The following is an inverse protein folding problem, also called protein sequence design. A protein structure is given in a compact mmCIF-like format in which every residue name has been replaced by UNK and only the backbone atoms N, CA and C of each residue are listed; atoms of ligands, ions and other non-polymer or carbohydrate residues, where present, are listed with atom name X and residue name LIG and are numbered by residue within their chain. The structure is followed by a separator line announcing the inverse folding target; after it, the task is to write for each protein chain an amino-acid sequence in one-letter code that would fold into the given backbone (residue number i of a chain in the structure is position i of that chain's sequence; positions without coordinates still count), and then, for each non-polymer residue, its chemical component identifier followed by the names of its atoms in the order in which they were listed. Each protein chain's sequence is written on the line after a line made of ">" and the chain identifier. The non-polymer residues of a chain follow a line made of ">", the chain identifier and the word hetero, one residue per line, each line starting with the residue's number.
data_IF_540000021583
#
_entry.id   IF_540000021583
#
_cell.length_a   1.000
_cell.length_b   1.000
_cell.length_c   1.000
_cell.angle_alpha   90.00
_cell.angle_beta   90.00
_cell.angle_gamma   90.00
#
_symmetry.space_group_name_H-M   'P 1'
#
loop_
_entity.id
_entity.type
_entity.pdbx_description
1 polymer ?
#
# COMPACT_ATOMS: atom_id res chain seq x y z
N UNK A 1 -21.32 18.51 -32.89
CA UNK A 1 -19.55 17.93 -32.87
C UNK A 1 -19.19 17.61 -31.84
N UNK A 2 -19.21 18.26 -30.77
CA UNK A 2 -18.83 18.40 -29.12
C UNK A 2 -19.32 17.38 -28.49
N UNK A 3 -20.56 16.50 -28.31
CA UNK A 3 -21.53 15.90 -27.36
C UNK A 3 -21.37 14.69 -28.00
N UNK A 4 -21.33 14.52 -29.71
CA UNK A 4 -20.74 13.02 -29.67
C UNK A 4 -19.75 12.39 -29.81
N UNK A 5 -18.40 13.25 -29.01
CA UNK A 5 -17.46 12.86 -28.54
C UNK A 5 -17.13 12.47 -26.99
N UNK A 6 -17.98 12.83 -26.45
CA UNK A 6 -18.32 12.12 -24.93
C UNK A 6 -19.29 10.65 -24.91
N UNK A 7 -19.72 10.47 -26.12
CA UNK A 7 -20.27 9.30 -26.28
C UNK A 7 -19.64 7.65 -26.25
N UNK A 8 -18.29 8.49 -26.74
CA UNK A 8 -16.61 7.04 -26.75
C UNK A 8 -15.98 7.83 -25.45
N UNK A 9 -16.37 8.26 -24.69
CA UNK A 9 -15.38 8.13 -23.92
C UNK A 9 -15.96 7.03 -22.65
N UNK A 10 -14.87 6.58 -21.92
CA UNK A 10 -15.29 4.82 -21.75
C UNK A 10 -15.42 5.53 -19.65
N UNK A 11 -16.61 6.05 -19.40
CA UNK A 11 -16.92 6.76 -18.51
C UNK A 11 -16.68 5.59 -16.66
N UNK A 12 -16.15 5.97 -16.43
CA UNK A 12 -16.16 5.17 -15.18
C UNK A 12 -16.68 5.61 -13.76
N UNK A 13 -17.45 4.75 -12.92
CA UNK A 13 -17.80 5.11 -12.01
C UNK A 13 -16.96 5.51 -10.84
N UNK A 14 -15.92 4.62 -10.23
CA UNK A 14 -14.60 4.85 -9.46
C UNK A 14 -13.41 4.92 -10.31
N UNK A 15 -12.30 5.57 -10.10
CA UNK A 15 -11.11 5.47 -10.29
C UNK A 15 -10.20 5.62 -9.33
N UNK A 16 -9.75 4.12 -8.69
CA UNK A 16 -8.95 3.68 -7.77
C UNK A 16 -7.29 4.13 -8.18
N UNK A 17 -6.43 4.82 -7.38
CA UNK A 17 -5.07 5.35 -7.48
C UNK A 17 -4.36 4.38 -6.81
N UNK A 18 -3.25 3.16 -7.70
CA UNK A 18 -2.56 2.10 -6.49
C UNK A 18 -3.39 1.03 -6.36
N UNK A 19 -3.04 -0.47 -6.86
CA UNK A 19 -3.35 -1.87 -6.21
C UNK A 19 -2.26 -2.69 -5.44
N UNK A 20 -2.22 -1.36 -5.05
CA UNK A 20 -1.87 -2.14 -3.08
C UNK A 20 -2.85 -2.70 -2.66
N UNK A 21 -2.65 -3.49 -1.04
CA UNK A 21 -3.63 -3.65 0.08
C UNK A 21 -4.98 -3.22 0.03
N UNK A 22 -5.05 -1.68 0.03
CA UNK A 22 -5.78 -1.08 0.12
C UNK A 22 -6.93 -0.90 -1.52
N UNK A 23 -6.56 -0.69 -2.04
CA UNK A 23 -6.94 -0.50 -3.04
C UNK A 23 -7.24 -1.88 -4.02
N UNK A 24 -6.76 -2.78 -3.69
CA UNK A 24 -7.36 -4.37 -4.24
C UNK A 24 -8.53 -4.59 -3.35
N UNK A 25 -8.75 -4.28 -2.29
CA UNK A 25 -10.08 -4.44 -1.48
C UNK A 25 -10.79 -3.32 -1.78
N UNK A 26 -10.72 -1.84 -2.05
CA UNK A 26 -11.73 -1.33 -2.66
C UNK A 26 -12.13 -1.85 -4.15
N UNK A 27 -11.52 -2.50 -5.04
CA UNK A 27 -11.56 -2.69 -6.15
C UNK A 27 -12.55 -4.03 -6.12
N UNK A 28 -12.20 -5.04 -5.31
CA UNK A 28 -13.14 -6.42 -5.00
C UNK A 28 -14.33 -5.46 -4.45
N UNK A 29 -14.71 -4.90 -3.36
CA UNK A 29 -15.95 -4.32 -2.77
C UNK A 29 -16.73 -3.86 -3.76
N UNK A 30 -15.94 -2.60 -4.34
CA UNK A 30 -16.79 -2.23 -5.27
C UNK A 30 -17.52 -2.91 -6.04
N UNK A 31 -16.48 -3.57 -7.25
CA UNK A 31 -16.29 -4.30 -8.18
C UNK A 31 -17.54 -5.22 -8.10
N UNK A 32 -18.05 -5.74 -7.37
CA UNK A 32 -19.16 -6.64 -6.97
C UNK A 32 -19.83 -6.02 -6.69
N UNK A 33 -20.61 -5.20 -7.19
CA UNK A 33 -21.28 -4.20 -7.60
C UNK A 33 -21.95 -4.68 -8.88
N UNK A 34 -23.19 -4.82 -9.73
CA UNK A 34 -23.06 -5.76 -10.84
C UNK A 34 -23.23 -4.39 -11.92
N UNK A 35 -23.45 -3.06 -11.54
CA UNK A 35 -23.43 -2.12 -12.65
C UNK A 35 -22.33 -0.76 -12.40
N UNK A 36 -21.29 -0.93 -11.45
CA UNK A 36 -20.55 -0.15 -11.62
C UNK A 36 -19.12 -0.63 -12.27
N UNK A 37 -18.82 0.37 -12.96
CA UNK A 37 -16.87 0.11 -13.65
C UNK A 37 -16.18 0.75 -12.91
N UNK A 38 -15.68 -0.21 -12.59
CA UNK A 38 -13.80 0.09 -11.85
C UNK A 38 -12.71 0.47 -12.10
N UNK A 39 -12.29 1.57 -12.70
CA UNK A 39 -10.92 1.62 -13.19
C UNK A 39 -9.60 1.64 -11.69
N UNK A 40 -9.10 0.42 -11.81
CA UNK A 40 -7.91 0.85 -11.09
C UNK A 40 -6.06 1.43 -12.27
N UNK A 41 -6.16 2.38 -11.43
CA UNK A 41 -4.21 2.56 -11.85
C UNK A 41 -3.31 2.01 -11.23
N UNK A 42 -2.33 1.57 -11.45
CA UNK A 42 -1.29 0.57 -11.32
C UNK A 42 0.12 1.43 -11.65
N UNK A 43 1.36 2.34 -11.16
CA UNK A 43 2.37 2.69 -11.31
C UNK A 43 3.55 1.37 -11.88
N UNK A 44 3.09 0.66 -11.24
CA UNK A 44 4.01 -0.61 -11.35
C UNK A 44 3.19 -1.90 -12.72
N UNK A 45 4.25 -2.34 -12.35
CA UNK A 45 4.08 -3.71 -13.69
C UNK A 45 3.03 -4.59 -12.23
N UNK A 46 3.10 -6.25 -13.34
CA UNK A 46 3.09 -7.63 -12.31
C UNK A 46 3.97 -7.81 -11.38
N UNK A 47 2.51 -8.43 -10.57
CA UNK A 47 3.26 -9.44 -9.94
C UNK A 47 4.11 -10.74 -9.88
N UNK A 48 4.28 -11.06 -11.06
CA UNK A 48 4.10 -12.74 -11.68
C UNK A 48 5.70 -12.45 -11.19
N UNK A 49 6.57 -11.55 -10.87
CA UNK A 49 7.92 -12.12 -10.88
C UNK A 49 8.20 -12.91 -9.66
N UNK A 50 9.31 -13.96 -10.35
CA UNK A 50 9.98 -15.52 -9.40
C UNK A 50 10.43 -14.61 -8.19
N UNK A 51 10.85 -13.87 -7.82
CA UNK A 51 11.27 -13.17 -6.26
C UNK A 51 10.28 -12.70 -5.60
N UNK A 52 9.24 -11.88 -6.07
CA UNK A 52 7.87 -11.48 -5.12
C UNK A 52 7.42 -12.78 -4.60
N UNK A 53 7.15 -14.20 -5.76
CA UNK A 53 6.68 -15.53 -5.33
C UNK A 53 7.37 -16.40 -4.49
N UNK A 54 8.45 -16.41 -4.44
CA UNK A 54 9.58 -16.62 -3.60
C UNK A 54 9.89 -15.81 -2.17
N UNK A 55 9.47 -16.76 -0.95
CA UNK A 55 9.59 -15.86 0.29
C UNK A 55 11.23 -15.18 0.59
N UNK A 56 12.14 -16.01 0.39
CA UNK A 56 13.12 -15.40 0.22
C UNK A 56 13.79 -14.21 -1.00
N UNK A 57 12.82 -13.94 -1.61
CA UNK A 57 13.25 -12.87 -2.74
C UNK A 57 13.16 -11.64 -2.05
N UNK A 58 12.56 -11.44 -1.12
CA UNK A 58 12.53 -10.09 -0.53
C UNK A 58 13.85 -9.49 -0.46
N UNK A 59 14.77 -9.77 0.21
CA UNK A 59 15.58 -9.34 0.21
C UNK A 59 16.48 -8.62 -1.62
N UNK A 60 16.27 -9.13 -2.83
CA UNK A 60 16.36 -8.99 -4.07
C UNK A 60 15.65 -7.74 -4.69
N UNK A 61 14.05 -7.70 -4.07
CA UNK A 61 13.32 -6.49 -3.91
C UNK A 61 13.41 -5.47 -3.10
N UNK A 62 14.24 -5.21 -2.15
CA UNK A 62 14.21 -4.40 -1.51
C UNK A 62 15.05 -3.16 -1.88
N UNK A 63 15.82 -3.33 -3.01
CA UNK A 63 16.49 -2.41 -3.74
C UNK A 63 16.62 -2.07 -5.23
N UNK A 64 15.38 -2.92 -5.65
CA UNK A 64 14.82 -3.66 -7.13
C UNK A 64 13.97 -2.39 -7.25
N UNK A 65 14.33 -0.76 -7.97
CA UNK A 65 13.53 -0.12 -8.72
C UNK A 65 12.39 -0.24 -9.55
N UNK A 66 12.58 -1.65 -10.16
CA UNK A 66 11.47 -2.19 -11.03
C UNK A 66 10.37 -2.68 -10.29
N UNK A 67 10.80 -2.90 -8.49
CA UNK A 67 9.51 -3.09 -8.21
C UNK A 67 9.43 -2.25 -6.85
N UNK A 68 10.21 -1.52 -6.60
CA UNK A 68 10.43 -0.55 -5.38
C UNK A 68 10.35 0.93 -5.88
N UNK A 69 9.67 1.89 -5.32
CA UNK A 69 9.76 3.52 -4.97
C UNK A 69 11.35 3.80 -5.13
N UNK A 70 11.77 2.93 -3.71
CA UNK A 70 12.97 3.19 -3.29
C UNK A 70 13.14 4.49 -2.76
N UNK A 71 12.46 5.14 -1.85
CA UNK A 71 12.64 6.77 -1.29
C UNK A 71 12.94 6.62 -0.23
N UNK A 72 13.76 7.66 0.36
CA UNK A 72 14.62 8.33 1.14
C UNK A 72 13.77 9.73 1.58
N UNK A 73 14.13 8.76 3.01
CA UNK A 73 12.96 9.98 3.91
C UNK A 73 14.05 11.24 4.26
N UNK A 74 13.52 12.72 4.27
CA UNK A 74 14.01 13.40 4.67
C UNK A 74 15.15 13.22 5.96
N UNK A 75 16.14 13.98 6.26
CA UNK A 75 17.16 13.98 7.90
C UNK A 75 15.81 14.71 8.85
N UNK A 76 15.69 13.98 9.29
CA UNK A 76 15.34 14.24 10.80
C UNK A 76 16.27 14.34 12.25
N UNK A 77 15.87 15.41 13.11
CA UNK A 77 16.37 16.16 13.75
C UNK A 77 16.05 15.33 15.40
N UNK A 78 15.19 14.49 15.07
CA UNK A 78 14.83 13.70 16.07
C UNK A 78 15.57 12.10 15.80
N UNK A 79 16.17 12.13 15.09
CA UNK A 79 16.98 10.32 14.59
C UNK A 79 18.58 11.52 14.35
N UNK A 80 19.07 12.34 14.81
CA UNK A 80 20.68 13.26 14.75
C UNK A 80 21.01 13.11 13.80
N UNK A 81 19.63 14.06 12.83
CA UNK A 81 20.01 14.37 10.90
C UNK A 81 19.68 13.27 10.08
N UNK A 82 19.68 11.97 10.86
CA UNK A 82 19.87 10.87 9.77
C UNK A 82 18.44 10.62 9.13
N UNK A 83 18.95 10.36 7.12
CA UNK A 83 17.86 9.47 6.73
C UNK A 83 17.66 8.56 6.94
N UNK A 84 16.62 8.33 6.38
CA UNK A 84 16.06 6.30 6.51
C UNK A 84 15.49 5.91 4.75
N UNK A 85 15.95 5.12 4.50
CA UNK A 85 15.14 4.37 3.50
C UNK A 85 13.76 4.01 4.19
N UNK A 86 13.18 4.55 2.73
CA UNK A 86 12.10 3.89 2.87
C UNK A 86 11.29 3.01 1.65
N UNK A 87 11.54 1.69 1.31
CA UNK A 87 11.45 0.71 0.36
C UNK A 87 9.60 0.93 0.80
N UNK A 88 9.21 1.44 -0.79
CA UNK A 88 7.65 1.06 -1.15
C UNK A 88 7.09 0.41 -2.45
N UNK A 89 6.17 -0.36 -2.63
CA UNK A 89 6.18 -1.68 -3.22
C UNK A 89 5.85 -0.88 -4.58
N UNK A 90 6.38 -0.84 -5.84
CA UNK A 90 6.10 0.15 -7.29
C UNK A 90 5.37 -1.37 -8.05
N UNK A 91 4.55 -2.25 -8.02
CA UNK A 91 4.00 -3.44 -8.73
C UNK A 91 2.39 -3.78 -8.05
N UNK A 92 1.35 -4.53 -8.75
CA UNK A 92 0.22 -5.05 -8.07
C UNK A 92 0.46 -5.79 -6.96
N UNK A 93 -0.17 -5.21 -5.76
CA UNK A 93 -0.23 -5.54 -4.67
C UNK A 93 0.44 -4.75 -3.37
N UNK A 94 1.28 -3.52 -4.60
CA UNK A 94 1.57 -2.73 -3.94
C UNK A 94 3.52 -3.24 -2.65
N UNK A 95 3.34 -2.72 -1.68
CA UNK A 95 4.40 -3.18 -0.33
C UNK A 95 4.13 -4.69 -0.29
N UNK A 96 2.58 -5.00 0.15
CA UNK A 96 2.07 -6.18 0.60
C UNK A 96 3.21 -7.22 -0.24
N UNK A 97 3.08 -6.67 -1.51
CA UNK A 97 4.06 -7.84 -2.86
C UNK A 97 5.78 -7.85 -2.17
N UNK A 98 6.20 -6.99 -1.86
CA UNK A 98 7.72 -6.93 -1.53
C UNK A 98 8.03 -6.76 0.14
N UNK A 99 6.90 -6.74 0.84
CA UNK A 99 7.34 -7.13 1.98
C UNK A 99 8.23 -8.19 2.61
N UNK A 100 9.28 -7.95 4.11
CA UNK A 100 9.48 -8.88 4.56
C UNK A 100 8.99 -9.83 5.36
N UNK A 101 7.72 -10.22 5.32
CA UNK A 101 6.75 -11.31 5.79
C UNK A 101 6.74 -11.59 7.77
N UNK A 102 7.41 -10.18 7.94
CA UNK A 102 7.66 -10.38 9.22
C UNK A 102 6.37 -10.00 10.18
N UNK A 103 5.91 -10.84 10.82
CA UNK A 103 4.97 -10.40 11.69
C UNK A 103 5.14 -10.42 12.94
N UNK A 104 4.67 -9.36 13.64
CA UNK A 104 5.11 -8.67 15.03
C UNK A 104 3.98 -7.86 15.56
N UNK A 105 3.59 -8.18 16.60
CA UNK A 105 2.87 -7.59 17.58
C UNK A 105 3.45 -6.05 18.50
N UNK A 106 2.96 -5.15 18.47
CA UNK A 106 3.25 -3.98 19.50
C UNK A 106 3.20 -4.84 20.91
N UNK A 107 3.83 -4.11 21.64
CA UNK A 107 3.99 -4.73 22.80
C UNK A 107 2.87 -3.86 23.79
N UNK A 108 2.43 -4.81 25.06
CA UNK A 108 1.21 -4.03 25.29
C UNK A 108 1.65 -2.45 25.72
N UNK A 109 2.40 -2.13 26.48
CA UNK A 109 2.67 -0.66 26.64
C UNK A 109 2.92 -0.13 25.73
N UNK A 110 2.85 0.06 24.43
CA UNK A 110 2.93 0.69 23.37
C UNK A 110 1.65 0.99 22.83
N UNK A 111 0.52 0.02 23.06
CA UNK A 111 -0.85 0.52 23.03
C UNK A 111 -1.38 1.57 24.54
N UNK A 112 -0.65 0.76 25.24
CA UNK A 112 -1.12 1.75 26.55
C UNK A 112 -0.87 3.17 26.68
N UNK A 113 0.39 3.65 26.27
CA UNK A 113 0.83 4.55 25.67
C UNK A 113 -0.17 5.27 25.21
N UNK A 114 -0.15 5.26 23.99
CA UNK A 114 -1.08 5.61 23.11
C UNK A 114 -2.44 5.96 23.66
N UNK A 115 -3.13 5.16 24.49
CA UNK A 115 -4.29 5.40 25.04
C UNK A 115 -4.21 6.59 25.92
N UNK A 116 -3.09 6.55 26.87
CA UNK A 116 -2.72 7.58 27.53
C UNK A 116 -2.09 8.93 27.13
N UNK A 117 -2.00 8.84 25.84
CA UNK A 117 -1.48 10.19 25.33
C UNK A 117 -2.92 10.60 24.16
N UNK A 118 -4.30 9.74 24.31
CA UNK A 118 -5.60 10.63 24.21
C UNK A 118 -6.07 9.69 22.94
N UNK A 119 -5.45 8.45 22.23
CA UNK A 119 -5.81 7.47 21.79
C UNK A 119 -7.00 6.27 21.96
N UNK A 120 -8.28 7.09 22.70
CA UNK A 120 -9.42 6.33 23.21
C UNK A 120 -9.63 5.13 22.56
N UNK A 121 -9.62 3.72 23.26
CA UNK A 121 -10.16 2.76 22.68
C UNK A 121 -8.86 1.91 22.27
N UNK A 122 -8.00 2.62 21.98
CA UNK A 122 -6.45 1.69 21.67
C UNK A 122 -5.54 0.96 22.81
N UNK A 123 -5.87 1.61 24.01
CA UNK A 123 -5.30 0.41 25.11
C UNK A 123 -5.03 -1.18 24.60
N UNK A 124 -4.13 -1.77 25.11
CA UNK A 124 -3.64 -2.84 24.78
C UNK A 124 -5.32 -4.31 25.04
N UNK A 125 -5.45 -3.47 26.34
CA UNK A 125 -6.93 -4.30 26.37
C UNK A 125 -8.40 -4.21 25.33
N UNK A 126 -8.08 -3.38 24.37
CA UNK A 126 -9.45 -2.94 23.46
C UNK A 126 -8.65 -3.34 22.28
N UNK A 127 -7.57 -3.95 22.06
CA UNK A 127 -7.07 -4.38 21.15
C UNK A 127 -6.70 -5.80 20.82
N UNK A 128 -6.29 -6.59 21.92
CA UNK A 128 -5.58 -7.74 22.11
C UNK A 128 -6.76 -8.60 21.85
#
# INVERSE_FOLDING_TARGET
>A
LYQEEYELMDLWDYIIVGAGSAGCVLADRLGAHPRWRILVIEAGGSDRNLWIKMPLGYGKLYTDARFNWCYTAAADAGLNGRSGYWPRGKVLGGSGSINAMAYVRGLPKDHDDWASDGAKGWSWRDVA
#
